data_IF_332875545913
#
_entry.id   IF_332875545913
#
_cell.length_a   1.000
_cell.length_b   1.000
_cell.length_c   1.000
_cell.angle_alpha   90.00
_cell.angle_beta   90.00
_cell.angle_gamma   90.00
#
_symmetry.space_group_name_H-M   'P 1'
#
loop_
_entity.id
_entity.type
_entity.pdbx_description
1 polymer ?
#
# COMPACT_ATOMS: atom_id res chain seq x y z
N UNK A 1 3.12 -71.07 20.30
CA UNK A 1 2.71 -70.36 20.91
C UNK A 1 4.43 -69.24 20.87
N UNK A 2 4.28 -67.74 20.43
CA UNK A 2 5.17 -67.26 19.87
C UNK A 2 5.61 -66.61 21.31
N UNK A 3 6.77 -66.52 21.91
CA UNK A 3 7.54 -65.45 23.25
C UNK A 3 7.20 -64.62 22.57
N UNK A 4 6.10 -63.52 22.95
CA UNK A 4 6.31 -62.01 22.37
C UNK A 4 5.51 -61.37 23.71
N UNK A 5 4.08 -62.09 24.22
CA UNK A 5 3.60 -61.49 25.61
C UNK A 5 4.08 -61.46 26.15
N UNK A 6 5.08 -60.71 26.76
CA UNK A 6 5.40 -60.23 28.23
C UNK A 6 6.23 -58.78 27.80
N UNK A 7 5.98 -58.72 26.38
CA UNK A 7 6.35 -56.74 26.13
C UNK A 7 5.24 -55.80 27.35
N UNK A 8 5.83 -55.46 29.11
CA UNK A 8 5.21 -54.64 29.69
C UNK A 8 4.49 -53.96 29.20
N UNK A 9 3.16 -53.04 28.67
CA UNK A 9 2.65 -52.32 28.57
C UNK A 9 2.69 -51.03 29.49
N UNK A 10 3.05 -50.07 29.19
CA UNK A 10 2.82 -48.69 30.10
C UNK A 10 1.66 -48.25 29.64
N UNK A 11 0.33 -48.23 30.88
CA UNK A 11 -0.83 -47.81 30.65
C UNK A 11 -0.73 -46.29 31.30
N UNK A 12 -0.58 -45.77 32.60
CA UNK A 12 -0.78 -44.57 33.03
C UNK A 12 0.48 -43.77 32.96
N UNK A 13 1.18 -42.96 32.58
CA UNK A 13 2.39 -41.49 32.27
C UNK A 13 2.02 -40.86 33.13
N UNK A 14 2.31 -40.42 34.34
CA UNK A 14 2.58 -38.86 35.02
C UNK A 14 3.94 -38.16 35.05
N UNK A 15 3.89 -37.20 34.40
CA UNK A 15 5.30 -36.45 34.60
C UNK A 15 4.76 -34.53 34.68
N UNK A 16 3.88 -34.66 36.23
CA UNK A 16 3.69 -33.05 36.47
C UNK A 16 4.59 -32.20 36.94
N UNK A 17 4.41 -31.03 37.50
CA UNK A 17 5.35 -30.05 38.08
C UNK A 17 6.76 -30.20 37.52
N UNK A 18 7.05 -30.53 36.50
CA UNK A 18 8.36 -30.41 35.78
C UNK A 18 8.98 -29.27 34.99
N UNK A 19 9.89 -29.31 34.19
CA UNK A 19 10.58 -28.27 32.78
C UNK A 19 10.57 -29.23 31.56
N UNK A 20 9.52 -29.85 31.42
CA UNK A 20 9.53 -30.28 30.05
C UNK A 20 8.85 -29.19 29.01
N UNK A 21 9.73 -28.62 27.69
CA UNK A 21 9.45 -27.53 26.78
C UNK A 21 8.55 -28.26 25.63
N UNK A 22 9.03 -29.70 25.06
CA UNK A 22 8.57 -30.35 23.81
C UNK A 22 7.97 -31.95 24.59
N UNK A 23 7.01 -32.23 23.50
CA UNK A 23 6.67 -33.51 23.76
C UNK A 23 7.17 -34.54 22.66
N UNK A 24 8.17 -35.38 22.64
CA UNK A 24 8.26 -36.31 21.19
C UNK A 24 7.35 -37.16 21.16
N UNK A 25 6.89 -37.71 19.72
CA UNK A 25 5.87 -38.51 19.02
C UNK A 25 6.37 -39.80 19.79
N UNK A 26 8.23 -39.93 19.38
CA UNK A 26 8.36 -41.42 19.68
C UNK A 26 8.52 -41.89 20.87
N UNK A 27 8.81 -41.02 22.31
CA UNK A 27 8.85 -40.81 23.33
C UNK A 27 8.30 -42.82 23.82
N UNK A 28 6.88 -42.53 23.51
CA UNK A 28 5.92 -43.85 24.54
C UNK A 28 4.81 -44.20 23.06
N UNK A 29 4.12 -45.27 22.84
CA UNK A 29 3.14 -45.64 22.08
C UNK A 29 1.96 -44.59 22.70
N UNK A 30 1.66 -44.01 22.38
CA UNK A 30 0.75 -42.79 23.28
C UNK A 30 -0.90 -42.97 23.28
N UNK A 31 -0.92 -44.13 21.89
CA UNK A 31 -2.10 -44.15 21.68
C UNK A 31 -2.81 -45.43 22.29
N UNK A 32 -1.94 -46.23 23.20
CA UNK A 32 -1.84 -47.20 24.46
C UNK A 32 -2.26 -46.75 25.73
N UNK A 33 -1.68 -45.38 26.05
CA UNK A 33 -1.85 -44.66 27.57
C UNK A 33 -3.37 -44.89 27.68
N UNK A 34 -4.06 -45.21 29.25
CA UNK A 34 -5.19 -44.92 29.38
C UNK A 34 -5.39 -43.42 30.26
N UNK A 35 -3.92 -42.69 31.04
CA UNK A 35 -4.08 -41.70 31.50
C UNK A 35 -2.62 -41.05 31.76
N UNK A 36 -2.74 -39.85 31.19
CA UNK A 36 -1.60 -38.72 31.05
C UNK A 36 -1.35 -37.61 31.90
N UNK A 37 -0.93 -37.52 32.28
CA UNK A 37 -0.75 -36.15 33.70
C UNK A 37 0.63 -35.43 33.33
N UNK A 38 0.48 -34.27 32.34
CA UNK A 38 1.50 -33.52 31.76
C UNK A 38 1.40 -32.08 32.21
N UNK A 39 0.75 -31.60 33.46
CA UNK A 39 0.03 -30.79 34.09
C UNK A 39 1.28 -30.07 34.31
N UNK A 40 1.41 -28.57 34.65
CA UNK A 40 2.28 -27.67 35.40
C UNK A 40 3.78 -27.81 34.67
N UNK A 41 4.29 -28.27 33.00
CA UNK A 41 5.49 -28.19 32.44
C UNK A 41 5.34 -26.54 31.50
N UNK A 42 6.31 -26.47 31.45
CA UNK A 42 6.84 -25.12 30.76
C UNK A 42 6.54 -24.88 28.93
N UNK A 43 5.60 -25.84 28.32
CA UNK A 43 5.32 -26.16 27.08
C UNK A 43 5.49 -25.20 26.13
N UNK A 44 6.21 -25.30 25.18
CA UNK A 44 5.98 -24.82 24.08
C UNK A 44 5.89 -25.04 22.74
N UNK A 45 4.59 -24.56 22.71
CA UNK A 45 3.23 -24.92 21.44
C UNK A 45 3.86 -24.29 19.99
N UNK A 46 4.82 -24.92 19.89
CA UNK A 46 5.65 -24.84 18.15
C UNK A 46 5.60 -26.14 17.16
N UNK A 47 5.91 -25.89 16.18
CA UNK A 47 5.78 -27.05 14.97
C UNK A 47 6.05 -28.34 15.83
N UNK A 48 6.54 -28.36 16.56
CA UNK A 48 7.10 -29.71 17.30
C UNK A 48 6.00 -30.45 18.21
N UNK A 49 5.01 -29.77 18.47
CA UNK A 49 3.93 -29.85 19.46
C UNK A 49 2.52 -30.05 17.85
N UNK A 50 2.66 -29.79 16.84
CA UNK A 50 1.98 -30.35 15.51
C UNK A 50 1.15 -31.64 15.72
N UNK A 51 1.88 -32.44 15.93
CA UNK A 51 1.65 -34.32 15.84
C UNK A 51 1.06 -34.31 17.46
N UNK A 52 1.03 -33.42 18.18
CA UNK A 52 0.00 -33.64 19.68
C UNK A 52 -1.52 -33.02 18.73
N UNK A 53 -1.53 -32.14 18.38
CA UNK A 53 -2.78 -31.54 17.98
C UNK A 53 -4.24 -32.69 17.04
N UNK A 54 -2.81 -33.27 16.09
CA UNK A 54 -3.75 -35.10 15.39
C UNK A 54 -3.76 -36.53 15.98
N UNK A 55 -2.85 -36.23 17.17
CA UNK A 55 -2.77 -37.42 17.90
C UNK A 55 -4.01 -37.82 18.94
N UNK A 56 -4.39 -39.17 19.73
CA UNK A 56 -5.74 -39.20 20.47
C UNK A 56 -4.80 -38.57 21.25
N UNK A 57 -3.33 -38.44 22.39
CA UNK A 57 -3.61 -37.54 23.34
C UNK A 57 -3.80 -36.22 23.29
N UNK A 58 -4.23 -35.37 22.46
CA UNK A 58 -5.19 -34.12 22.54
C UNK A 58 -6.20 -34.17 23.61
N UNK A 59 -7.20 -35.20 23.76
CA UNK A 59 -8.28 -35.62 24.41
C UNK A 59 -7.83 -35.90 25.91
N UNK A 60 -6.74 -36.45 25.89
CA UNK A 60 -6.14 -36.40 27.43
C UNK A 60 -5.87 -35.39 27.94
N UNK A 61 -5.01 -34.62 27.07
CA UNK A 61 -3.71 -33.50 27.64
C UNK A 61 -4.28 -32.62 27.37
N UNK A 62 -4.77 -32.10 26.35
CA UNK A 62 -5.19 -30.97 25.79
C UNK A 62 -5.71 -29.27 26.82
N UNK A 63 -6.66 -29.79 27.04
CA UNK A 63 -7.44 -29.11 28.10
C UNK A 63 -6.57 -28.58 29.31
N UNK A 64 -5.65 -29.93 29.58
CA UNK A 64 -4.69 -29.47 31.26
C UNK A 64 -2.98 -28.56 30.75
N UNK A 65 -2.85 -29.24 29.32
CA UNK A 65 -1.41 -28.46 28.57
C UNK A 65 -1.59 -26.97 28.56
N UNK A 66 -0.78 -26.64 29.22
CA UNK A 66 -0.74 -24.80 29.25
C UNK A 66 0.23 -24.61 28.36
N UNK A 67 0.23 -23.62 27.32
CA UNK A 67 1.91 -22.71 26.40
C UNK A 67 2.16 -22.10 27.31
N UNK A 68 3.40 -21.79 27.70
CA UNK A 68 4.78 -21.35 28.49
C UNK A 68 5.17 -20.03 26.99
N UNK A 69 5.38 -20.98 26.02
CA UNK A 69 6.14 -20.30 24.96
C UNK A 69 5.36 -20.67 23.66
N UNK A 70 5.62 -20.23 22.42
CA UNK A 70 6.06 -18.83 22.43
C UNK A 70 5.17 -17.72 22.91
N UNK A 71 5.68 -16.55 23.31
CA UNK A 71 5.25 -15.77 23.72
C UNK A 71 3.21 -15.53 22.85
N UNK A 72 3.29 -15.29 21.90
CA UNK A 72 2.42 -15.23 20.89
C UNK A 72 0.82 -16.14 21.40
N UNK A 73 1.48 -17.49 22.34
CA UNK A 73 0.46 -18.35 22.51
C UNK A 73 0.70 -18.75 24.18
N UNK A 74 1.47 -17.26 24.67
CA UNK A 74 1.73 -17.98 26.48
C UNK A 74 0.06 -17.72 26.92
N UNK A 75 -0.12 -18.80 28.35
CA UNK A 75 -1.42 -18.71 28.69
C UNK A 75 -2.21 -19.49 27.85
N UNK A 76 -2.27 -19.32 26.59
CA UNK A 76 -3.26 -20.76 25.83
C UNK A 76 -2.97 -21.87 25.91
N UNK A 77 -4.63 -22.54 26.66
CA UNK A 77 -4.30 -24.08 26.60
C UNK A 77 -4.03 -24.80 25.18
N UNK A 78 -3.58 -25.86 24.72
CA UNK A 78 -3.09 -26.53 23.77
C UNK A 78 -4.14 -26.69 22.72
N UNK A 79 -5.65 -27.26 23.42
CA UNK A 79 -6.79 -27.71 22.76
C UNK A 79 -7.10 -26.40 22.05
N UNK A 80 -7.16 -25.54 22.40
CA UNK A 80 -7.85 -23.63 22.22
C UNK A 80 -6.81 -23.10 20.88
N UNK A 81 -5.54 -23.72 20.88
CA UNK A 81 -4.70 -23.22 19.68
C UNK A 81 -5.18 -24.07 18.57
N UNK A 82 -5.36 -23.64 17.73
CA UNK A 82 -4.89 -23.53 16.03
C UNK A 82 -3.79 -24.68 15.51
N UNK A 83 -3.90 -25.98 14.91
CA UNK A 83 -2.81 -26.42 14.69
C UNK A 83 -1.65 -25.73 13.33
N UNK A 84 -2.83 -24.78 12.50
CA UNK A 84 -1.90 -23.54 11.60
C UNK A 84 -0.94 -22.68 12.75
N UNK A 85 -1.38 -22.22 14.22
CA UNK A 85 -1.14 -21.48 14.50
C UNK A 85 0.43 -21.82 15.75
N UNK A 86 0.75 -23.08 15.35
CA UNK A 86 2.17 -23.91 15.78
C UNK A 86 3.29 -23.81 14.73
N UNK A 87 3.59 -22.41 14.72
CA UNK A 87 4.80 -22.08 13.42
C UNK A 87 6.47 -22.10 14.60
N UNK A 88 6.93 -23.01 13.84
CA UNK A 88 8.54 -22.34 13.80
C UNK A 88 8.91 -21.77 13.25
N UNK A 89 10.47 -20.79 13.94
CA UNK A 89 10.73 -19.81 13.44
C UNK A 89 10.97 -18.81 12.31
N UNK A 90 11.21 -20.25 11.37
CA UNK A 90 11.20 -19.64 9.98
C UNK A 90 9.95 -18.91 8.75
N UNK A 91 8.99 -19.75 9.76
CA UNK A 91 7.56 -19.45 9.09
C UNK A 91 6.83 -17.91 9.30
N UNK A 92 7.55 -18.23 10.91
CA UNK A 92 7.17 -16.43 11.52
C UNK A 92 7.70 -15.11 10.17
N UNK A 93 9.37 -15.47 10.01
CA UNK A 93 10.28 -14.64 9.56
C UNK A 93 9.64 -14.72 8.14
N UNK A 94 9.27 -15.84 7.52
CA UNK A 94 8.75 -15.41 5.97
C UNK A 94 7.72 -14.57 5.90
N UNK A 95 6.84 -15.16 7.17
CA UNK A 95 5.47 -14.12 6.81
C UNK A 95 5.77 -12.86 6.92
N UNK A 96 6.36 -12.51 7.80
CA UNK A 96 7.04 -10.96 8.11
C UNK A 96 7.42 -10.07 6.73
N UNK A 97 8.48 -11.03 6.64
CA UNK A 97 8.87 -10.71 4.92
C UNK A 97 8.30 -10.29 3.65
N UNK A 98 7.02 -11.18 3.27
CA UNK A 98 5.99 -11.05 2.54
C UNK A 98 5.65 -9.40 3.01
N UNK A 99 4.94 -9.57 4.04
CA UNK A 99 4.15 -8.54 4.15
C UNK A 99 4.91 -6.83 4.32
N UNK A 100 6.10 -6.89 4.69
CA UNK A 100 6.95 -5.93 4.64
C UNK A 100 7.16 -5.42 3.38
N UNK A 101 7.62 -6.30 2.33
CA UNK A 101 7.62 -6.25 0.87
C UNK A 101 6.19 -5.76 0.11
N UNK A 102 5.27 -6.42 -0.07
CA UNK A 102 3.94 -5.94 -0.28
C UNK A 102 3.98 -4.26 0.25
N UNK A 103 3.81 -3.95 1.36
CA UNK A 103 3.57 -2.73 2.14
C UNK A 103 4.70 -1.81 1.29
N UNK A 104 5.83 -1.71 1.23
CA UNK A 104 6.40 -1.63 0.25
C UNK A 104 6.36 -0.91 -1.50
N UNK A 105 6.18 -2.12 -1.73
CA UNK A 105 5.65 -1.78 -3.32
C UNK A 105 4.38 -0.86 -3.45
N UNK A 106 3.58 -1.32 -2.22
CA UNK A 106 2.14 -0.51 -2.07
C UNK A 106 2.67 1.47 -2.11
N UNK A 107 3.34 1.16 -0.70
CA UNK A 107 3.89 3.11 -0.43
C UNK A 107 4.81 3.77 -1.99
N UNK A 108 6.06 2.72 -2.93
CA UNK A 108 6.30 3.20 -4.00
C UNK A 108 5.64 3.75 -4.81
N UNK A 109 4.48 2.78 -5.00
CA UNK A 109 3.17 2.93 -6.08
C UNK A 109 2.77 4.46 -5.71
N UNK A 110 1.96 4.77 -4.36
CA UNK A 110 1.22 5.48 -3.72
C UNK A 110 2.57 7.41 -4.12
N UNK A 111 3.68 7.11 -3.92
CA UNK A 111 4.77 7.98 -3.98
C UNK A 111 4.97 8.64 -5.75
N UNK A 112 5.27 6.90 -6.42
CA UNK A 112 5.17 7.89 -8.14
C UNK A 112 4.08 8.20 -8.65
N UNK A 113 2.70 7.78 -8.02
CA UNK A 113 1.53 8.33 -8.24
C UNK A 113 1.46 10.16 -7.85
N UNK A 114 1.35 9.94 -6.84
CA UNK A 114 1.37 11.66 -6.15
C UNK A 114 2.63 12.42 -7.18
N UNK A 115 4.13 11.71 -6.88
CA UNK A 115 5.21 12.45 -8.32
C UNK A 115 4.36 12.95 -9.52
N UNK A 116 4.10 11.61 -10.16
CA UNK A 116 3.37 12.38 -11.49
C UNK A 116 2.82 13.19 -11.78
N UNK A 117 1.33 12.95 -10.68
CA UNK A 117 0.48 14.04 -10.22
C UNK A 117 1.24 15.31 -10.62
N UNK A 118 1.72 15.63 -9.38
CA UNK A 118 3.05 16.76 -9.35
C UNK A 118 3.36 17.62 -10.64
N UNK A 119 4.32 16.55 -11.06
CA UNK A 119 4.92 16.80 -12.59
C UNK A 119 4.11 16.92 -13.50
N UNK A 120 3.04 16.72 -13.41
CA UNK A 120 1.64 17.17 -14.65
C UNK A 120 0.86 18.42 -14.60
N UNK A 121 0.19 18.58 -13.19
CA UNK A 121 0.27 19.61 -12.61
C UNK A 121 1.35 20.63 -12.58
N UNK A 122 2.59 20.87 -12.23
CA UNK A 122 3.62 21.69 -12.65
C UNK A 122 3.63 21.70 -13.82
N UNK A 123 3.48 21.08 -14.87
CA UNK A 123 3.71 21.26 -16.60
C UNK A 123 2.60 21.96 -16.98
N UNK A 124 1.40 22.00 -16.49
CA UNK A 124 0.14 22.25 -16.52
C UNK A 124 -0.23 23.61 -16.53
N UNK A 125 0.52 23.90 -15.20
CA UNK A 125 0.27 25.25 -14.21
C UNK A 125 0.87 26.33 -15.00
N UNK A 126 1.93 26.28 -16.15
CA UNK A 126 2.41 26.70 -17.05
C UNK A 126 3.31 27.47 -16.70
N UNK A 127 4.58 27.49 -16.19
CA UNK A 127 5.55 27.66 -16.02
C UNK A 127 6.16 28.89 -17.32
N UNK A 128 5.71 28.50 -18.59
CA UNK A 128 5.53 28.91 -19.79
C UNK A 128 4.44 30.30 -20.34
N UNK A 129 3.93 30.49 -19.32
CA UNK A 129 2.34 32.04 -18.66
C UNK A 129 2.98 32.76 -17.70
N UNK A 130 4.01 33.25 -17.47
CA UNK A 130 4.85 34.11 -17.17
C UNK A 130 4.02 35.16 -18.25
N UNK A 131 2.90 35.97 -18.07
CA UNK A 131 2.82 37.04 -19.16
C UNK A 131 3.99 38.35 -18.92
N UNK A 132 4.32 38.83 -19.93
CA UNK A 132 5.30 39.22 -19.51
C UNK A 132 4.79 40.84 -19.49
N UNK A 133 5.09 41.59 -18.51
CA UNK A 133 4.28 42.89 -18.14
C UNK A 133 4.70 43.69 -19.17
N UNK A 134 3.24 43.96 -20.10
CA UNK A 134 3.55 45.00 -20.71
C UNK A 134 4.00 46.19 -20.66
N UNK A 135 5.33 46.62 -21.27
CA UNK A 135 5.59 47.85 -20.92
C UNK A 135 5.05 48.96 -21.72
N UNK A 136 3.40 49.49 -21.05
CA UNK A 136 2.97 50.73 -21.90
C UNK A 136 4.30 52.25 -21.82
N UNK A 137 5.07 51.93 -22.54
CA UNK A 137 5.45 53.69 -23.28
C UNK A 137 4.15 54.54 -23.60
N UNK A 138 4.57 55.35 -22.38
CA UNK A 138 3.75 56.87 -23.11
C UNK A 138 4.22 57.54 -24.12
N UNK A 139 3.74 57.62 -25.48
CA UNK A 139 4.05 58.31 -26.70
C UNK A 139 3.44 59.72 -26.27
N UNK A 140 4.64 60.37 -25.93
CA UNK A 140 4.56 61.84 -25.89
C UNK A 140 4.70 62.91 -27.16
N UNK A 141 3.18 63.31 -27.07
CA UNK A 141 2.67 63.91 -28.63
C UNK A 141 3.43 65.26 -28.87
N UNK A 142 4.58 65.19 -29.44
CA UNK A 142 4.87 66.41 -29.54
C UNK A 142 4.03 67.11 -31.34
N UNK A 143 3.96 68.54 -31.11
CA UNK A 143 3.11 68.96 -32.44
C UNK A 143 4.17 68.77 -33.78
N UNK A 144 4.05 68.03 -33.95
CA UNK A 144 5.04 68.59 -35.41
C UNK A 144 4.13 69.45 -36.09
N UNK A 145 4.16 70.56 -36.25
CA UNK A 145 4.41 71.53 -37.30
C UNK A 145 4.31 70.91 -38.80
N UNK A 146 3.18 71.06 -39.07
CA UNK A 146 2.99 70.34 -40.89
C UNK A 146 3.45 71.66 -41.62
N UNK A 147 4.96 71.54 -42.15
CA UNK A 147 4.96 73.07 -43.31
C UNK A 147 5.08 72.03 -44.93
N UNK A 148 3.64 72.47 -45.37
CA UNK A 148 3.59 72.29 -46.37
C UNK A 148 4.22 73.17 -47.13
N UNK A 149 5.47 72.85 -47.93
CA UNK A 149 6.16 73.65 -49.21
C UNK A 149 6.00 73.05 -49.91
N UNK A 150 5.84 73.65 -51.33
CA UNK A 150 5.10 73.34 -52.47
C UNK A 150 6.25 72.68 -52.86
N UNK A 151 5.96 72.31 -53.79
CA UNK A 151 6.01 72.36 -55.68
C UNK A 151 5.83 71.27 -56.45
N UNK A 152 4.97 71.83 -57.31
CA UNK A 152 4.45 71.17 -58.49
C UNK A 152 5.43 71.64 -59.82
N UNK A 153 5.05 70.57 -60.62
CA UNK A 153 5.65 71.00 -62.53
C UNK A 153 5.06 70.25 -63.38
N UNK A 154 3.89 71.02 -63.99
CA UNK A 154 3.73 71.09 -65.48
C UNK A 154 3.12 69.53 -66.30
N UNK A 155 2.25 69.39 -66.65
CA UNK A 155 1.20 70.58 -67.61
C UNK A 155 -0.34 69.71 -67.97
N UNK A 156 -1.21 70.11 -68.62
CA UNK A 156 -1.90 71.26 -69.07
C UNK A 156 -2.89 71.92 -69.52
N UNK A 157 -3.95 72.40 -69.50
CA UNK A 157 -5.35 72.96 -69.69
C UNK A 157 -5.89 72.53 -70.21
N UNK A 158 -7.38 73.13 -70.34
CA UNK A 158 -8.77 73.00 -70.89
C UNK A 158 -9.26 72.40 -71.53
N UNK A 159 -10.48 71.64 -71.57
CA UNK A 159 -11.70 72.63 -71.51
C UNK A 159 -13.06 72.61 -71.06
N UNK A 160 -13.68 73.40 -70.37
CA UNK A 160 -15.16 73.62 -69.81
C UNK A 160 -16.25 73.43 -70.43
N UNK A 161 -17.01 72.51 -70.16
CA UNK A 161 -18.90 72.75 -70.14
C UNK A 161 -19.78 71.89 -70.16
N UNK A 162 -20.69 72.33 -69.29
CA UNK A 162 -21.91 70.63 -69.27
C UNK A 162 -22.95 70.82 -68.19
N UNK A 163 -23.24 72.14 -67.92
CA UNK A 163 -24.74 72.48 -67.08
C UNK A 163 -25.26 71.54 -66.02
N UNK A 164 -25.72 71.49 -64.66
CA UNK A 164 -26.67 72.38 -64.19
C UNK A 164 -27.56 72.02 -63.70
N UNK A 165 -28.27 72.30 -62.78
CA UNK A 165 -29.77 72.02 -61.87
C UNK A 165 -29.99 70.71 -61.64
N UNK A 166 -30.66 70.01 -59.90
CA UNK A 166 -31.44 71.15 -59.21
C UNK A 166 -31.43 70.43 -57.94
N UNK A 167 -31.90 71.16 -56.91
CA UNK A 167 -31.70 70.25 -55.26
C UNK A 167 -33.43 69.54 -55.06
N UNK A 168 -33.46 68.89 -54.47
CA UNK A 168 -34.48 68.86 -53.41
C UNK A 168 -34.12 67.77 -52.22
N UNK A 169 -34.52 67.76 -51.09
CA UNK A 169 -34.70 67.17 -49.20
C UNK A 169 -35.61 65.97 -49.00
N UNK A 170 -35.50 65.62 -48.03
CA UNK A 170 -36.17 65.11 -46.69
C UNK A 170 -36.05 63.29 -46.95
N UNK A 171 -35.53 62.52 -46.33
CA UNK A 171 -36.05 62.43 -44.87
C UNK A 171 -37.70 61.81 -44.13
N UNK A 172 -37.77 60.91 -43.59
CA UNK A 172 -39.11 60.30 -43.21
C UNK A 172 -39.14 59.14 -44.23
N UNK A 173 -39.78 57.66 -43.75
CA UNK A 173 -39.95 57.45 -42.34
C UNK A 173 -39.18 56.60 -41.44
#
# INVERSE_FOLDING_TARGET
>A
MTRNDMAIRVEDFTFSFSILTTLPEDLLPWEHLRQVSLVYNQWNCDCNMKWVKSSPLMDLVGVRMVCSQPPRLRGRHLKGVDEKDLLCGHEIASSRKAFGFLAGLMAVGIVASLGTVALLVYWRRGWLCRRPAGVYTNIERTPKTITVADELPWDNPEFQSGNENSQDYSVLD
#
